data_IF_534637497892
#
_entry.id   IF_534637497892
#
_cell.length_a   1.000
_cell.length_b   1.000
_cell.length_c   1.000
_cell.angle_alpha   90.00
_cell.angle_beta   90.00
_cell.angle_gamma   90.00
#
_symmetry.space_group_name_H-M   'P 1'
#
loop_
_entity.id
_entity.type
_entity.pdbx_description
1 polymer ?
#
# COMPACT_ATOMS: atom_id res chain seq x y z
N UNK A 1 5.92 -27.64 6.67
CA UNK A 1 4.85 -27.59 6.06
C UNK A 1 5.01 -26.18 4.83
N UNK A 2 5.03 -26.92 3.74
CA UNK A 2 5.04 -25.78 2.72
C UNK A 2 4.04 -25.00 2.36
N UNK A 3 4.01 -23.76 1.81
CA UNK A 3 2.86 -23.06 1.66
C UNK A 3 2.15 -24.12 -0.06
N UNK A 4 2.50 -24.49 -0.90
CA UNK A 4 1.68 -25.54 -1.67
C UNK A 4 2.05 -27.28 -1.11
N UNK A 5 1.59 -27.35 -0.39
CA UNK A 5 1.52 -28.40 0.47
C UNK A 5 0.17 -29.11 0.80
N UNK A 6 -0.48 -30.24 0.23
CA UNK A 6 -1.85 -30.58 0.61
C UNK A 6 -1.65 -31.47 2.24
N UNK A 7 -2.15 -30.37 2.80
CA UNK A 7 -2.46 -31.24 3.86
C UNK A 7 -3.92 -32.23 4.12
N UNK A 8 -5.00 -32.50 3.11
CA UNK A 8 -5.55 -33.53 3.61
C UNK A 8 -6.47 -33.23 2.11
N UNK A 9 -7.92 -33.39 2.74
CA UNK A 9 -9.46 -33.12 2.26
C UNK A 9 -10.02 -32.33 3.26
N UNK A 10 -11.45 -32.17 2.53
CA UNK A 10 -12.23 -31.53 3.37
C UNK A 10 -13.34 -32.49 4.29
N UNK A 11 -13.33 -32.04 5.32
CA UNK A 11 -14.29 -32.95 6.39
C UNK A 11 -15.19 -32.99 5.75
N UNK A 12 -15.93 -34.62 5.86
CA UNK A 12 -17.37 -34.75 5.00
C UNK A 12 -18.37 -33.65 5.32
N UNK A 13 -18.35 -33.59 6.61
CA UNK A 13 -19.93 -32.25 7.32
C UNK A 13 -18.83 -30.84 6.63
N UNK A 14 -17.96 -30.50 6.55
CA UNK A 14 -17.65 -29.13 5.94
C UNK A 14 -18.32 -29.20 4.54
N UNK A 15 -17.44 -30.17 3.43
CA UNK A 15 -18.04 -30.47 1.96
C UNK A 15 -19.71 -30.35 1.92
N UNK A 16 -20.63 -30.96 2.74
CA UNK A 16 -21.69 -31.12 2.84
C UNK A 16 -22.51 -29.69 2.71
N UNK A 17 -21.74 -28.95 4.04
CA UNK A 17 -22.18 -27.42 4.42
C UNK A 17 -21.69 -26.61 3.28
N UNK A 18 -20.97 -26.88 2.63
CA UNK A 18 -20.37 -25.86 1.71
C UNK A 18 -20.63 -25.91 -0.11
N UNK A 19 -21.48 -26.94 0.05
CA UNK A 19 -21.94 -27.56 -1.41
C UNK A 19 -20.72 -28.04 -2.55
N UNK A 20 -19.67 -28.42 -1.55
CA UNK A 20 -17.97 -29.02 -2.61
C UNK A 20 -18.20 -30.35 -2.70
N UNK A 21 -17.63 -30.73 -3.72
CA UNK A 21 -16.82 -32.29 -3.49
C UNK A 21 -16.53 -32.71 -2.16
N UNK A 22 -16.71 -33.93 -1.32
CA UNK A 22 -15.68 -34.36 -0.42
C UNK A 22 -14.06 -34.81 -0.24
N UNK A 23 -13.99 -34.81 -2.02
CA UNK A 23 -12.72 -35.21 -2.43
C UNK A 23 -11.62 -33.92 -2.42
N UNK A 24 -12.81 -32.54 -2.39
CA UNK A 24 -12.05 -31.95 -2.10
C UNK A 24 -10.87 -31.41 -1.62
N UNK A 25 -9.29 -31.21 -2.36
CA UNK A 25 -7.91 -31.00 -1.87
C UNK A 25 -8.11 -29.89 -0.59
N UNK A 26 -7.55 -29.50 0.56
CA UNK A 26 -6.83 -28.83 1.36
C UNK A 26 -5.65 -27.90 1.27
N UNK A 27 -5.07 -27.05 1.03
CA UNK A 27 -3.68 -26.87 0.75
C UNK A 27 -3.51 -25.96 1.78
N UNK A 28 -2.41 -26.10 2.93
CA UNK A 28 -1.55 -25.48 3.85
C UNK A 28 -1.95 -23.68 3.40
N UNK A 29 -1.58 -23.38 2.49
CA UNK A 29 -2.21 -21.74 1.73
C UNK A 29 -0.61 -21.17 2.60
N UNK A 30 -0.97 -19.65 2.21
CA UNK A 30 -0.27 -18.69 2.45
C UNK A 30 -0.56 -17.86 4.13
N UNK A 31 0.38 -16.62 4.33
CA UNK A 31 -0.15 -15.69 4.95
C UNK A 31 -0.27 -14.89 3.96
N UNK A 32 -1.71 -13.80 4.54
CA UNK A 32 -1.87 -12.93 3.57
C UNK A 32 -1.14 -12.14 2.34
N UNK A 33 0.18 -11.74 3.11
CA UNK A 33 1.12 -10.63 2.62
C UNK A 33 1.30 -11.47 1.12
N UNK A 34 1.78 -13.23 1.43
CA UNK A 34 2.67 -13.70 0.45
C UNK A 34 1.51 -14.14 -0.46
N UNK A 35 0.63 -14.36 -0.40
CA UNK A 35 -0.65 -14.40 -1.08
C UNK A 35 -0.99 -13.27 -1.90
N UNK A 36 -0.84 -11.80 -1.97
CA UNK A 36 -0.95 -10.56 -2.15
C UNK A 36 0.54 -10.61 -3.00
N UNK A 37 1.70 -10.88 -2.55
CA UNK A 37 2.50 -10.91 -3.40
C UNK A 37 2.88 -11.79 -4.30
N UNK A 38 2.18 -13.21 -4.43
CA UNK A 38 2.21 -14.27 -5.35
C UNK A 38 0.96 -13.81 -6.58
N UNK A 39 -0.15 -12.89 -6.49
CA UNK A 39 -0.91 -12.90 -6.63
C UNK A 39 -0.47 -11.74 -7.56
N UNK A 40 0.19 -10.55 -7.21
CA UNK A 40 0.96 -9.45 -7.68
C UNK A 40 1.73 -9.33 -8.80
N UNK A 41 3.10 -10.19 -8.42
CA UNK A 41 3.99 -10.58 -9.12
C UNK A 41 4.73 -11.82 -8.67
N UNK A 42 5.27 -12.75 -9.63
CA UNK A 42 6.08 -13.51 -8.59
C UNK A 42 7.94 -13.40 -9.08
N UNK A 43 7.80 -12.55 -9.98
CA UNK A 43 8.85 -12.25 -10.64
C UNK A 43 10.33 -11.65 -9.03
N UNK A 44 11.30 -12.16 -9.39
CA UNK A 44 12.59 -11.65 -9.06
C UNK A 44 12.86 -10.02 -8.20
N UNK A 45 12.90 -9.58 -6.80
CA UNK A 45 13.33 -8.34 -7.15
C UNK A 45 11.83 -7.04 -7.81
N UNK A 46 10.80 -8.01 -8.35
CA UNK A 46 9.63 -7.04 -8.94
C UNK A 46 8.79 -6.74 -7.96
N UNK A 47 8.32 -5.68 -7.69
CA UNK A 47 7.57 -4.60 -6.05
C UNK A 47 6.27 -4.48 -6.77
N UNK A 48 6.09 -5.08 -5.29
CA UNK A 48 4.02 -4.32 -5.22
C UNK A 48 4.02 -3.70 -4.59
N UNK A 49 2.83 -3.02 -4.59
CA UNK A 49 2.28 -2.06 -3.35
C UNK A 49 1.08 -2.39 -3.21
N UNK A 50 0.76 -2.52 -1.98
CA UNK A 50 -0.64 -2.77 -1.46
C UNK A 50 -1.18 -1.78 -0.87
N UNK A 51 -2.21 -1.01 -1.04
CA UNK A 51 -2.63 0.16 -0.64
C UNK A 51 -4.17 -0.57 -0.37
N UNK A 52 -3.84 -0.46 1.31
CA UNK A 52 -5.65 -0.68 1.92
C UNK A 52 -5.41 0.51 3.16
N UNK A 53 -5.79 -0.07 4.05
CA UNK A 53 -6.13 0.81 5.50
C UNK A 53 -4.72 0.87 5.90
N UNK A 54 -3.70 0.08 5.73
CA UNK A 54 -2.28 0.36 5.83
C UNK A 54 -1.58 0.20 4.24
N UNK A 55 -0.23 0.46 4.07
CA UNK A 55 0.39 0.38 3.00
C UNK A 55 1.24 -0.50 3.07
N UNK A 56 1.79 -1.25 2.16
CA UNK A 56 3.33 -2.11 2.06
C UNK A 56 4.12 -1.92 1.01
N UNK A 57 5.22 -2.13 0.92
CA UNK A 57 5.91 -2.85 -0.36
C UNK A 57 6.49 -4.00 0.07
N UNK A 58 6.60 -5.19 -1.36
CA UNK A 58 6.84 -5.84 -1.43
C UNK A 58 7.66 -6.39 -2.23
N UNK A 59 8.46 -7.05 -2.11
CA UNK A 59 9.21 -8.09 -4.05
C UNK A 59 9.51 -9.32 -3.17
N UNK A 60 9.63 -10.82 -3.71
CA UNK A 60 10.19 -11.51 -3.61
C UNK A 60 12.11 -11.55 -3.89
N UNK A 61 12.63 -12.24 -3.02
CA UNK A 61 14.16 -12.46 -3.10
C UNK A 61 14.83 -13.26 -3.12
N UNK A 62 15.82 -13.55 -3.39
CA UNK A 62 16.63 -14.85 -3.18
C UNK A 62 16.92 -15.37 -1.56
N UNK A 63 17.44 -13.97 -0.96
CA UNK A 63 18.10 -13.94 0.62
C UNK A 63 16.71 -13.84 1.71
N UNK A 64 17.62 -14.02 2.86
CA UNK A 64 16.92 -13.89 4.22
C UNK A 64 17.79 -12.87 4.93
N UNK A 65 17.45 -11.91 5.08
CA UNK A 65 18.13 -10.65 5.56
C UNK A 65 16.87 -9.44 5.70
N UNK A 66 17.85 -8.99 6.92
CA UNK A 66 16.87 -7.47 7.30
C UNK A 66 17.57 -6.03 7.62
N UNK A 67 16.85 -5.21 7.53
CA UNK A 67 17.40 -3.88 7.78
C UNK A 67 16.95 -3.30 9.33
N UNK A 68 16.94 -3.17 10.33
CA UNK A 68 16.51 -3.13 11.66
C UNK A 68 16.43 -1.29 11.57
N UNK A 69 17.48 -1.23 11.07
CA UNK A 69 16.97 0.66 10.74
C UNK A 69 16.59 1.21 9.78
N UNK A 70 16.25 0.46 8.81
CA UNK A 70 14.89 0.59 7.86
C UNK A 70 13.53 0.43 8.02
N UNK A 71 13.31 -0.62 9.49
CA UNK A 71 12.39 -1.53 9.35
C UNK A 71 11.43 -2.21 7.88
N UNK A 72 12.79 -3.00 7.54
CA UNK A 72 12.76 -3.60 6.74
C UNK A 72 12.86 -5.37 7.00
N UNK A 73 11.99 -6.49 6.61
CA UNK A 73 12.50 -7.60 6.63
C UNK A 73 12.03 -8.82 5.71
N UNK A 74 13.29 -9.60 4.82
CA UNK A 74 12.76 -10.62 4.53
C UNK A 74 12.43 -11.87 5.15
N UNK A 75 11.16 -12.23 5.10
CA UNK A 75 10.38 -13.14 5.61
C UNK A 75 10.26 -14.20 4.80
N UNK A 76 9.80 -15.82 5.21
CA UNK A 76 9.45 -16.76 3.92
C UNK A 76 8.46 -16.86 3.53
N UNK A 77 8.99 -16.50 1.81
CA UNK A 77 7.66 -16.28 0.99
C UNK A 77 6.84 -18.11 0.49
N UNK A 78 5.63 -17.94 0.16
CA UNK A 78 4.74 -19.43 -0.50
C UNK A 78 5.51 -19.81 -2.46
N UNK A 79 6.09 -19.06 -2.48
CA UNK A 79 7.03 -19.62 -3.38
C UNK A 79 8.39 -19.97 -2.78
N UNK A 80 8.56 -21.75 -2.94
CA UNK A 80 10.08 -21.96 -2.78
C UNK A 80 11.01 -21.56 -2.99
N UNK A 81 11.79 -21.37 -2.06
CA UNK A 81 13.28 -20.92 -2.41
C UNK A 81 13.37 -19.75 -2.76
N UNK A 82 11.84 -18.74 -1.90
CA UNK A 82 11.75 -17.62 -2.17
C UNK A 82 12.05 -16.45 -0.57
N UNK A 83 12.52 -15.40 -0.31
CA UNK A 83 12.16 -14.77 0.57
C UNK A 83 10.92 -13.32 -0.11
N UNK A 84 9.87 -13.13 1.01
CA UNK A 84 9.66 -11.49 0.79
C UNK A 84 10.00 -10.70 1.56
N UNK A 85 11.00 -9.69 0.68
CA UNK A 85 11.04 -8.46 1.65
C UNK A 85 10.06 -7.76 1.74
N UNK A 86 9.78 -7.17 2.91
CA UNK A 86 8.71 -5.95 2.86
C UNK A 86 9.02 -4.70 3.72
N UNK A 87 8.35 -3.57 3.83
CA UNK A 87 8.01 -2.59 4.66
C UNK A 87 7.36 -1.95 4.43
N UNK A 88 6.53 -1.77 5.20
CA UNK A 88 5.40 -0.98 5.63
C UNK A 88 5.36 0.52 6.74
N UNK A 89 4.46 1.45 5.37
CA UNK A 89 3.77 2.38 6.05
C UNK A 89 2.53 1.94 6.64
N UNK A 90 2.36 2.72 8.30
CA UNK A 90 1.36 2.55 9.26
C UNK A 90 0.09 2.44 8.72
N UNK A 91 0.16 4.38 8.10
CA UNK A 91 -1.54 4.23 7.44
C UNK A 91 -1.53 4.66 6.36
N UNK A 92 -2.64 4.10 5.10
CA UNK A 92 -2.76 4.84 4.09
C UNK A 92 -3.73 4.94 4.31
N UNK A 93 -4.91 4.42 3.07
CA UNK A 93 -6.07 4.63 3.02
C UNK A 93 -6.97 5.10 4.45
N UNK A 94 -6.28 4.20 5.54
CA UNK A 94 -6.83 5.12 7.11
C UNK A 94 -6.28 6.71 6.84
N UNK A 95 -5.85 7.34 6.17
CA UNK A 95 -5.61 9.24 6.35
C UNK A 95 -6.89 9.18 5.52
N UNK A 96 -7.30 8.40 4.75
CA UNK A 96 -8.50 9.28 3.46
C UNK A 96 -9.82 8.30 4.52
N UNK A 97 -9.74 7.50 5.19
CA UNK A 97 -11.26 7.28 5.87
C UNK A 97 -11.24 7.98 7.20
N UNK A 98 -9.78 8.50 7.71
CA UNK A 98 -10.03 9.52 8.49
C UNK A 98 -10.38 10.76 8.27
N UNK A 99 -9.93 11.61 7.00
CA UNK A 99 -10.17 12.45 6.61
C UNK A 99 -12.13 12.50 6.17
N UNK A 100 -12.71 11.23 5.58
CA UNK A 100 -14.30 11.07 5.50
C UNK A 100 -14.52 11.14 6.83
N UNK A 101 -14.30 10.36 7.60
CA UNK A 101 -15.18 10.31 8.78
C UNK A 101 -15.18 11.32 10.24
N UNK A 102 -13.60 11.94 10.14
CA UNK A 102 -14.00 12.88 11.23
C UNK A 102 -13.86 14.18 10.55
N UNK A 103 -13.82 14.66 9.69
CA UNK A 103 -13.43 15.98 8.82
C UNK A 103 -14.81 16.11 8.24
N UNK A 104 -14.81 15.69 7.46
CA UNK A 104 -15.40 15.57 5.88
C UNK A 104 -17.25 15.05 6.84
N UNK A 105 -17.35 14.33 6.64
CA UNK A 105 -18.63 13.71 7.51
C UNK A 105 -18.89 13.61 9.16
N UNK A 106 -18.16 14.23 9.52
CA UNK A 106 -18.40 13.53 11.17
C UNK A 106 -19.74 14.18 11.57
N UNK A 107 -20.23 13.34 12.38
CA UNK A 107 -21.92 13.06 12.60
C UNK A 107 -22.19 14.55 13.67
N UNK A 108 -22.04 15.27 13.35
CA UNK A 108 -22.04 16.96 14.10
C UNK A 108 -23.19 17.55 13.50
N UNK A 109 -23.57 18.74 13.98
CA UNK A 109 -24.71 19.72 13.19
C UNK A 109 -24.50 20.16 12.06
N UNK A 110 -23.00 20.16 11.75
CA UNK A 110 -22.73 20.63 10.02
C UNK A 110 -23.40 19.58 8.99
N UNK A 111 -23.41 18.39 9.43
CA UNK A 111 -23.98 16.82 8.56
C UNK A 111 -25.17 17.09 8.36
N UNK A 112 -25.41 17.35 7.35
CA UNK A 112 -26.88 17.15 6.52
C UNK A 112 -27.52 15.28 6.96
N UNK A 113 -28.30 15.19 6.93
CA UNK A 113 -29.04 13.68 6.73
C UNK A 113 -28.70 12.68 5.31
N UNK A 114 -28.36 13.31 4.35
CA UNK A 114 -28.13 12.99 3.02
C UNK A 114 -27.77 11.31 3.12
N UNK A 115 -27.91 10.39 2.21
CA UNK A 115 -27.66 9.01 2.06
C UNK A 115 -25.87 9.66 1.34
N UNK A 116 -24.70 8.94 2.20
CA UNK A 116 -23.68 8.60 1.43
C UNK A 116 -23.19 7.95 0.08
N UNK A 117 -23.30 8.65 -0.95
CA UNK A 117 -22.89 7.94 -2.41
C UNK A 117 -21.72 7.19 -2.18
N UNK A 118 -20.80 5.99 -2.75
CA UNK A 118 -19.65 6.01 -3.12
C UNK A 118 -18.42 7.01 -2.68
N UNK A 119 -18.27 7.77 -1.61
CA UNK A 119 -17.84 8.24 -1.31
C UNK A 119 -16.34 8.48 -1.67
N UNK A 120 -15.34 7.00 -1.55
CA UNK A 120 -13.97 7.07 -2.28
C UNK A 120 -14.01 7.88 -3.78
N UNK A 121 -15.58 7.24 -4.30
CA UNK A 121 -15.09 7.64 -6.03
C UNK A 121 -15.58 9.04 -6.16
N UNK A 122 -16.24 9.65 -4.92
CA UNK A 122 -16.10 11.20 -5.26
C UNK A 122 -14.95 11.85 -4.52
N UNK A 123 -14.42 11.67 -4.24
CA UNK A 123 -13.14 11.90 -3.30
C UNK A 123 -12.02 12.01 -4.72
N UNK A 124 -12.00 10.69 -5.91
CA UNK A 124 -11.13 11.01 -6.62
C UNK A 124 -11.58 11.52 -7.19
N UNK A 125 -13.12 12.21 -8.04
CA UNK A 125 -13.39 13.03 -8.87
C UNK A 125 -13.23 14.53 -8.48
N UNK A 126 -13.33 14.84 -7.04
CA UNK A 126 -12.57 16.00 -6.35
C UNK A 126 -11.28 16.06 -6.61
N UNK A 127 -10.67 15.13 -6.41
CA UNK A 127 -8.94 15.23 -6.05
C UNK A 127 -8.70 15.44 -7.59
N UNK A 128 -9.37 15.11 -8.33
CA UNK A 128 -8.91 14.94 -10.17
C UNK A 128 -8.60 16.52 -10.11
N UNK A 129 -9.51 17.29 -9.74
CA UNK A 129 -10.01 19.30 -9.91
C UNK A 129 -8.86 19.82 -9.65
N UNK A 130 -8.07 19.91 -8.95
CA UNK A 130 -6.77 20.27 -8.11
C UNK A 130 -5.54 19.95 -8.92
N UNK A 131 -4.92 20.89 -9.22
CA UNK A 131 -3.62 20.95 -9.65
C UNK A 131 -2.22 19.98 -9.30
N UNK A 132 -1.64 19.00 -9.64
CA UNK A 132 -0.20 18.43 -8.91
C UNK A 132 0.01 19.09 -7.89
N UNK A 133 0.39 19.04 -6.88
CA UNK A 133 0.87 19.34 -5.64
C UNK A 133 0.10 20.65 -4.77
N UNK A 134 -1.11 20.00 -5.33
CA UNK A 134 -1.96 20.79 -4.21
C UNK A 134 -2.22 22.44 -4.05
N UNK A 135 -1.24 23.20 -4.57
CA UNK A 135 -1.41 24.40 -4.62
C UNK A 135 -0.47 25.12 -3.53
N UNK A 136 0.71 23.62 -3.11
CA UNK A 136 1.67 24.13 -2.17
C UNK A 136 1.42 23.61 -1.14
N UNK A 137 -0.17 22.88 -0.65
CA UNK A 137 -0.09 22.44 0.81
C UNK A 137 0.75 21.16 0.23
N UNK A 138 1.42 20.55 1.88
CA UNK A 138 1.71 19.61 2.11
C UNK A 138 1.34 19.00 3.29
N UNK A 139 0.74 17.11 2.83
CA UNK A 139 0.60 16.51 4.11
C UNK A 139 1.26 15.86 4.78
N UNK A 140 1.20 15.46 6.05
CA UNK A 140 2.14 14.57 6.48
C UNK A 140 1.34 13.37 6.52
N UNK A 141 0.94 11.98 6.76
CA UNK A 141 0.04 10.92 6.43
C UNK A 141 0.50 9.93 8.11
N UNK A 142 1.32 10.50 9.32
CA UNK A 142 1.68 9.82 10.41
C UNK A 142 0.60 10.17 11.16
N UNK A 143 -0.78 9.68 11.23
CA UNK A 143 -1.98 9.98 11.78
C UNK A 143 -2.15 8.60 13.39
N UNK A 144 -0.89 7.33 13.04
CA UNK A 144 -0.53 6.90 14.39
C UNK A 144 1.30 6.61 14.14
N UNK A 145 2.10 7.23 13.84
CA UNK A 145 3.08 7.58 13.88
C UNK A 145 3.39 6.55 12.35
N UNK A 146 4.45 6.13 12.82
CA UNK A 146 5.60 5.56 11.52
C UNK A 146 6.17 4.46 11.43
N UNK A 147 6.52 3.09 10.83
CA UNK A 147 6.93 2.40 11.02
C UNK A 147 7.78 2.27 10.08
N UNK A 148 7.82 2.27 8.97
CA UNK A 148 9.26 2.70 7.76
C UNK A 148 8.87 3.92 6.84
N UNK A 149 9.84 4.26 6.86
CA UNK A 149 11.34 3.88 7.19
C UNK A 149 11.73 4.36 8.28
N UNK A 150 11.50 5.08 9.26
CA UNK A 150 12.41 5.87 10.11
C UNK A 150 11.48 5.57 11.64
N UNK A 151 10.48 4.60 12.13
CA UNK A 151 10.09 3.58 13.19
C UNK A 151 10.18 4.59 14.27
N UNK A 152 9.69 6.00 13.84
CA UNK A 152 9.13 6.41 15.11
C UNK A 152 7.35 6.69 15.39
N UNK A 153 7.03 6.07 16.49
CA UNK A 153 5.72 6.54 16.86
C UNK A 153 5.20 7.41 17.48
N UNK A 154 6.69 8.95 17.49
CA UNK A 154 5.59 9.68 18.43
C UNK A 154 5.43 11.07 16.88
N UNK A 155 5.46 10.55 15.79
CA UNK A 155 5.16 11.22 14.35
C UNK A 155 3.57 11.45 14.29
N UNK A 156 3.10 12.53 14.14
CA UNK A 156 1.87 12.45 13.76
C UNK A 156 1.39 13.64 12.60
N UNK A 157 0.28 12.97 12.17
CA UNK A 157 -0.46 13.79 11.05
C UNK A 157 -0.40 15.29 10.97
N UNK A 158 -0.01 16.63 9.68
CA UNK A 158 -0.04 17.90 9.95
C UNK A 158 -0.37 18.17 8.23
N UNK A 159 -1.36 18.92 8.25
CA UNK A 159 -1.32 19.86 6.91
C UNK A 159 -0.86 21.50 6.86
N UNK A 160 0.21 21.49 6.31
CA UNK A 160 1.48 22.24 6.29
C UNK A 160 0.94 23.11 5.33
N UNK A 161 1.39 24.62 5.05
CA UNK A 161 0.93 25.71 4.44
C UNK A 161 -0.23 26.08 3.68
N UNK A 162 -1.15 26.02 4.69
CA UNK A 162 -2.77 26.66 4.54
C UNK A 162 -2.65 27.85 4.07
N UNK A 163 -3.67 28.62 3.12
CA UNK A 163 -3.98 30.15 2.97
C UNK A 163 -5.66 30.16 2.32
N UNK A 164 -5.79 31.25 2.56
CA UNK A 164 -6.99 31.84 2.46
C UNK A 164 -8.01 30.74 0.87
N UNK A 165 -7.05 31.17 -0.67
CA UNK A 165 -7.38 30.22 -1.34
C UNK A 165 -7.46 29.06 -1.56
N UNK A 166 -7.18 28.21 -0.54
CA UNK A 166 -7.03 26.28 0.08
C UNK A 166 -8.45 26.44 0.01
N UNK A 167 -9.15 25.23 -0.51
CA UNK A 167 -10.39 24.46 -0.19
C UNK A 167 -10.41 23.28 0.31
N UNK A 168 -11.70 22.68 0.20
CA UNK A 168 -11.62 20.91 0.23
C UNK A 168 -11.22 20.51 -0.46
N UNK A 169 -11.18 20.54 -1.36
CA UNK A 169 -10.65 19.90 -3.07
C UNK A 169 -9.40 19.78 -2.89
N UNK A 170 -8.51 20.86 -2.79
CA UNK A 170 -7.16 20.80 -2.21
C UNK A 170 -6.50 20.08 -1.13
N UNK A 171 -7.25 19.79 -0.10
CA UNK A 171 -6.66 19.22 1.30
C UNK A 171 -7.16 17.71 0.56
N UNK A 172 -7.96 17.19 0.27
CA UNK A 172 -8.36 15.69 -0.26
C UNK A 172 -7.29 15.54 -1.28
N UNK A 173 -6.87 16.30 -2.10
CA UNK A 173 -5.73 15.66 -3.39
C UNK A 173 -4.12 16.08 -2.14
N UNK A 174 -4.34 17.13 -1.29
CA UNK A 174 -2.73 16.85 -0.10
C UNK A 174 -3.11 15.49 0.46
N UNK A 175 -3.99 15.13 0.89
CA UNK A 175 -3.85 13.71 1.86
C UNK A 175 -3.60 12.76 0.71
N UNK A 176 -3.78 12.59 -0.54
CA UNK A 176 -3.59 11.64 -1.62
C UNK A 176 -2.07 11.44 -2.07
N UNK A 177 -1.81 12.63 -1.73
CA UNK A 177 -0.23 13.38 -2.61
C UNK A 177 0.77 13.11 -1.11
N UNK A 178 0.33 13.25 0.00
CA UNK A 178 1.00 13.17 1.33
C UNK A 178 1.07 11.67 1.24
N UNK A 179 0.52 10.90 1.23
CA UNK A 179 0.66 9.21 1.34
C UNK A 179 1.44 9.00 0.58
N UNK A 180 1.39 9.31 -0.93
CA UNK A 180 2.11 9.15 -1.90
C UNK A 180 3.75 9.80 -1.46
N UNK A 181 4.03 10.60 -0.93
CA UNK A 181 5.15 11.20 -0.66
C UNK A 181 5.86 10.01 0.34
N UNK A 182 4.83 9.48 1.47
CA UNK A 182 5.22 8.54 2.47
C UNK A 182 5.72 7.38 1.63
N UNK A 183 5.23 6.80 0.88
CA UNK A 183 5.22 5.38 0.35
C UNK A 183 6.46 5.71 -0.68
N UNK A 184 7.34 6.90 -1.46
CA UNK A 184 8.11 7.47 -1.87
C UNK A 184 9.58 7.69 -0.95
N UNK A 185 9.39 7.86 0.57
CA UNK A 185 10.19 7.63 1.44
C UNK A 185 10.25 6.66 1.84
N UNK A 186 9.60 5.62 1.79
CA UNK A 186 9.61 4.20 2.24
C UNK A 186 10.55 3.38 1.11
N UNK A 187 10.41 3.91 -0.31
CA UNK A 187 10.91 3.22 -1.68
C UNK A 187 12.30 3.24 -1.23
N UNK A 188 12.71 4.17 -1.35
CA UNK A 188 13.94 4.68 -1.07
C UNK A 188 14.71 3.24 -0.46
N UNK A 189 14.74 3.27 1.18
CA UNK A 189 15.65 2.55 1.26
C UNK A 189 15.25 1.12 1.13
N UNK A 190 13.84 0.70 0.69
CA UNK A 190 13.12 -0.70 0.36
C UNK A 190 14.46 -0.70 -0.87
N UNK A 191 14.21 -0.13 -2.14
CA UNK A 191 14.99 -0.12 -3.50
C UNK A 191 16.29 -0.83 -3.24
N UNK A 192 17.44 -0.29 -2.21
CA UNK A 192 18.45 -0.21 -1.92
C UNK A 192 18.69 -1.59 -1.31
N UNK A 193 17.94 -1.70 -0.19
CA UNK A 193 18.27 -3.24 0.40
C UNK A 193 17.62 -4.39 -0.67
N UNK A 194 16.81 -4.39 -1.06
CA UNK A 194 16.21 -5.37 -2.49
C UNK A 194 18.12 -5.16 -3.76
N UNK A 195 18.92 -4.57 -3.58
CA UNK A 195 19.76 -4.48 -4.71
C UNK A 195 19.26 -4.02 -5.99
N UNK A 196 17.86 -3.51 -6.15
CA UNK A 196 17.50 -3.25 -7.65
C UNK A 196 16.12 -2.32 -7.67
N UNK A 197 15.90 -1.81 -8.39
CA UNK A 197 14.81 -0.66 -8.53
C UNK A 197 14.59 -0.83 -10.21
N UNK A 198 13.41 -1.59 -9.81
CA UNK A 198 12.42 -1.74 -11.01
C UNK A 198 12.03 -0.35 -11.29
N UNK A 199 11.52 -0.91 -12.73
CA UNK A 199 10.73 0.59 -13.68
C UNK A 199 9.53 0.94 -12.96
N UNK A 200 9.14 -0.67 -12.34
CA UNK A 200 7.40 -0.80 -12.42
C UNK A 200 6.78 -1.32 -11.32
N UNK A 201 6.24 -0.81 -10.63
CA UNK A 201 5.23 -1.01 -9.62
C UNK A 201 4.05 -1.57 -9.42
N UNK A 202 3.78 -2.96 -9.29
CA UNK A 202 2.14 -3.08 -9.32
C UNK A 202 1.80 -3.19 -8.45
N UNK A 203 0.10 -2.11 -8.01
CA UNK A 203 -0.55 -1.44 -7.27
C UNK A 203 -1.50 -2.50 -6.83
N UNK A 204 -2.06 -2.96 -5.75
CA UNK A 204 -2.65 -3.94 -4.82
C UNK A 204 -3.77 -2.93 -4.22
N UNK A 205 -4.62 -3.96 -3.80
CA UNK A 205 -5.80 -3.55 -2.85
C UNK A 205 -6.70 -1.97 -3.07
N UNK A 206 -7.56 -1.37 -2.41
CA UNK A 206 -8.67 -0.85 -2.78
C UNK A 206 -7.93 0.32 -2.81
N UNK A 207 -7.70 1.15 -2.52
CA UNK A 207 -6.64 2.06 -3.29
C UNK A 207 -5.59 2.52 -4.23
N UNK A 208 -6.12 1.32 -5.16
CA UNK A 208 -5.56 0.70 -6.27
C UNK A 208 -6.27 0.86 -7.45
N UNK A 209 -7.94 0.63 -6.69
CA UNK A 209 -9.14 0.97 -7.92
C UNK A 209 -8.90 2.21 -8.28
N UNK A 210 -8.62 3.97 -7.40
CA UNK A 210 -8.75 5.07 -7.73
C UNK A 210 -7.27 5.34 -8.98
N UNK A 211 -8.16 5.32 -10.14
CA UNK A 211 -7.58 5.82 -11.15
C UNK A 211 -6.59 6.89 -11.03
N UNK A 212 -7.25 8.23 -10.14
CA UNK A 212 -6.12 9.12 -10.07
C UNK A 212 -5.59 8.74 -9.00
N UNK A 213 -5.54 8.26 -8.20
CA UNK A 213 -4.34 7.87 -6.84
C UNK A 213 -3.27 7.02 -7.67
N UNK A 214 -3.40 6.31 -8.52
CA UNK A 214 -2.60 5.25 -8.98
C UNK A 214 -1.68 6.18 -9.88
N UNK A 215 -2.26 7.55 -10.52
CA UNK A 215 -1.10 8.58 -11.41
C UNK A 215 -0.41 9.17 -10.55
N UNK A 216 -0.81 9.82 -8.93
CA UNK A 216 -0.50 10.61 -8.37
C UNK A 216 0.81 9.78 -7.77
N UNK A 217 0.57 8.12 -7.20
CA UNK A 217 1.75 7.34 -7.21
C UNK A 217 2.82 7.34 -8.26
N UNK A 218 2.38 7.42 -9.54
CA UNK A 218 3.44 7.39 -10.25
C UNK A 218 4.32 8.52 -10.65
N UNK A 219 3.53 9.27 -10.71
CA UNK A 219 4.34 11.38 -10.42
C UNK A 219 4.92 10.75 -9.25
N UNK A 220 4.66 11.23 -8.48
CA UNK A 220 5.17 11.70 -6.80
C UNK A 220 6.67 9.95 -6.53
N UNK A 221 6.16 8.72 -6.94
CA UNK A 221 6.97 7.75 -7.02
C UNK A 221 8.04 7.82 -8.29
N UNK A 222 7.93 8.65 -8.92
CA UNK A 222 9.11 8.74 -10.50
C UNK A 222 9.49 7.26 -10.68
N UNK A 223 8.07 6.26 -10.73
CA UNK A 223 7.73 4.94 -11.27
C UNK A 223 6.21 5.04 -12.01
N UNK A 224 6.70 3.51 -13.40
CA UNK A 224 5.22 3.59 -13.63
C UNK A 224 4.65 2.66 -12.29
N UNK A 225 3.47 2.89 -12.44
CA UNK A 225 2.30 1.71 -12.08
C UNK A 225 1.32 1.02 -12.38
N UNK A 226 1.47 -0.09 -12.48
CA UNK A 226 0.76 -0.78 -12.83
C UNK A 226 -0.50 -1.53 -12.37
N UNK A 227 -1.65 -1.00 -12.53
CA UNK A 227 -2.94 -1.47 -12.15
C UNK A 227 -2.95 -2.85 -12.70
N UNK A 228 -3.45 -3.99 -11.53
CA UNK A 228 -4.12 -5.37 -12.14
C UNK A 228 -5.40 -5.17 -12.33
N UNK A 229 -5.90 -5.83 -13.01
CA UNK A 229 -7.48 -6.15 -13.38
C UNK A 229 -8.07 -6.44 -11.60
N UNK A 230 -8.75 -5.76 -11.14
CA UNK A 230 -9.35 -5.75 -10.38
C UNK A 230 -8.47 -6.09 -9.05
N UNK A 231 -8.10 -4.97 -8.51
CA UNK A 231 -6.81 -5.00 -7.70
C UNK A 231 -7.00 -5.74 -6.15
N UNK A 232 -8.19 -5.41 -5.89
CA UNK A 232 -8.63 -5.51 -4.76
C UNK A 232 -8.73 -7.01 -4.51
N UNK A 233 -9.16 -7.85 -5.60
CA UNK A 233 -8.85 -9.44 -5.37
C UNK A 233 -7.43 -9.96 -5.19
N UNK A 234 -6.31 -9.40 -5.37
CA UNK A 234 -5.21 -9.98 -5.73
C UNK A 234 -4.35 -10.57 -4.79
N UNK A 235 -5.32 -10.60 -3.38
CA UNK A 235 -5.12 -11.44 -2.17
C UNK A 235 -5.85 -13.13 -2.74
N UNK A 236 -6.89 -12.83 -2.97
CA UNK A 236 -7.59 -14.15 -3.18
C UNK A 236 -7.15 -15.03 -4.62
N UNK A 237 -6.54 -14.00 -5.84
CA UNK A 237 -5.90 -14.59 -7.06
C UNK A 237 -5.00 -15.16 -6.09
N UNK A 238 -4.25 -14.53 -5.50
CA UNK A 238 -2.81 -15.71 -5.16
C UNK A 238 -2.86 -16.43 -4.41
N UNK A 239 -4.14 -16.77 -3.50
CA UNK A 239 -4.32 -18.02 -2.71
C UNK A 239 -4.62 -18.83 -3.65
N UNK A 240 -5.47 -18.96 -4.49
CA UNK A 240 -5.86 -19.37 -6.09
C UNK A 240 -5.00 -19.90 -6.82
N UNK A 241 -3.72 -19.05 -7.00
CA UNK A 241 -2.38 -19.66 -7.77
C UNK A 241 -1.49 -20.60 -6.73
N UNK A 242 -1.60 -20.36 -5.25
CA UNK A 242 -1.12 -21.39 -4.73
C UNK A 242 -1.83 -22.55 -4.35
N UNK A 243 -2.71 -22.71 -4.73
CA UNK A 243 -3.42 -24.13 -4.69
C UNK A 243 -3.09 -24.56 -5.89
N UNK A 244 -3.37 -23.95 -6.83
CA UNK A 244 -3.24 -24.26 -8.46
C UNK A 244 -1.56 -24.90 -8.85
N UNK A 245 -0.97 -24.47 -8.08
CA UNK A 245 0.83 -24.75 -7.86
C UNK A 245 0.72 -26.09 -7.04
N UNK A 246 0.17 -26.25 -5.83
CA UNK A 246 -0.30 -27.27 -5.14
C UNK A 246 -0.65 -28.35 -5.91
N UNK A 247 -1.81 -28.50 -6.53
CA UNK A 247 -2.38 -29.19 -7.49
C UNK A 247 -1.61 -29.79 -8.57
N UNK A 248 -0.32 -28.96 -8.93
CA UNK A 248 0.18 -29.12 -10.11
C UNK A 248 -0.42 -28.77 -11.93
N UNK A 249 -1.23 -27.86 -11.15
CA UNK A 249 -2.24 -27.47 -12.30
C UNK A 249 -1.33 -26.20 -13.13
N UNK A 250 -0.48 -25.43 -12.15
CA UNK A 250 0.19 -24.22 -13.18
C UNK A 250 1.91 -24.39 -12.09
N UNK A 251 2.87 -24.24 -12.40
CA UNK A 251 3.76 -23.61 -11.96
C UNK A 251 4.02 -22.25 -11.72
N UNK A 252 4.72 -21.49 -10.33
CA UNK A 252 4.94 -20.34 -10.43
C UNK A 252 5.37 -19.59 -11.32
N UNK A 253 6.42 -19.89 -12.55
CA UNK A 253 6.61 -19.11 -13.72
C UNK A 253 5.68 -19.12 -14.70
N UNK A 254 4.52 -20.07 -14.71
CA UNK A 254 3.32 -18.97 -15.33
C UNK A 254 2.13 -18.28 -15.05
N UNK A 255 2.56 -17.72 -13.71
CA UNK A 255 1.84 -16.66 -13.50
C UNK A 255 1.67 -15.40 -14.37
N UNK A 256 3.33 -15.15 -14.41
CA UNK A 256 3.05 -13.90 -15.18
C UNK A 256 3.08 -13.60 -16.75
N UNK A 257 2.16 -14.52 -16.90
CA UNK A 257 1.05 -14.67 -18.30
C UNK A 257 -0.04 -14.55 -18.06
N UNK A 258 -0.34 -14.79 -16.65
CA UNK A 258 -2.16 -14.89 -16.08
C UNK A 258 -2.48 -13.43 -15.78
N UNK A 259 -1.58 -13.18 -15.17
CA UNK A 259 -1.95 -11.70 -14.62
C UNK A 259 -1.71 -10.62 -15.80
N UNK A 260 -3.11 -10.26 -15.80
CA UNK A 260 -3.26 -8.92 -17.22
C UNK A 260 -2.99 -7.95 -16.23
N UNK A 261 -2.60 -6.73 -16.77
CA UNK A 261 -2.66 -5.47 -16.53
C UNK A 261 -3.81 -5.11 -16.84
N UNK A 262 -4.40 -4.05 -16.25
CA UNK A 262 -5.94 -3.04 -16.62
C UNK A 262 -5.04 -1.78 -16.93
N UNK A 263 -4.25 -1.11 -16.47
CA UNK A 263 -3.34 -0.34 -16.90
C UNK A 263 -2.31 0.13 -16.09
N UNK A 264 -1.62 1.28 -17.09
CA UNK A 264 -0.29 1.57 -17.08
C UNK A 264 -0.65 2.85 -16.51
N UNK A 265 0.16 3.69 -15.37
CA UNK A 265 0.31 4.98 -14.95
C UNK A 265 1.97 5.67 -15.19
N UNK A 266 2.36 5.80 -16.20
CA UNK A 266 3.54 6.32 -16.50
C UNK A 266 3.93 8.04 -15.40
N UNK A 267 4.98 7.84 -14.63
CA UNK A 267 5.39 9.56 -14.53
C UNK A 267 5.32 10.62 -15.52
N UNK A 268 4.61 11.52 -15.55
CA UNK A 268 4.67 13.01 -16.05
C UNK A 268 5.45 13.78 -15.84
N UNK A 269 6.63 13.84 -17.17
CA UNK A 269 7.50 14.62 -16.91
C UNK A 269 7.76 15.58 -16.36
N UNK A 270 5.99 16.47 -16.59
CA UNK A 270 5.70 17.82 -16.27
C UNK A 270 5.68 17.91 -14.78
N UNK A 271 5.75 16.97 -14.10
CA UNK A 271 5.37 17.15 -12.41
C UNK A 271 6.65 16.69 -12.25
N UNK A 272 7.37 16.27 -12.52
CA UNK A 272 8.83 15.47 -11.65
C UNK A 272 9.35 16.84 -10.87
N UNK A 273 9.99 17.80 -11.51
CA UNK A 273 10.45 18.89 -10.82
C UNK A 273 9.88 19.32 -9.39
N UNK A 274 8.19 19.69 -9.47
CA UNK A 274 7.18 19.77 -8.53
C UNK A 274 7.36 18.78 -7.30
N UNK A 275 7.19 17.22 -7.61
CA UNK A 275 7.17 16.92 -6.82
C UNK A 275 8.34 16.19 -6.27
N UNK A 276 9.98 16.38 -7.02
CA UNK A 276 10.95 16.39 -6.31
C UNK A 276 11.26 17.30 -4.89
N UNK A 277 10.33 18.37 -5.59
CA UNK A 277 10.84 19.46 -4.90
C UNK A 277 10.22 19.02 -3.43
N UNK A 278 8.66 18.85 -4.06
CA UNK A 278 8.06 18.74 -2.60
C UNK A 278 7.74 17.35 -1.65
N UNK A 279 8.42 16.11 -2.12
CA UNK A 279 9.53 15.35 -1.74
C UNK A 279 10.88 16.10 -0.44
N UNK A 280 11.20 16.78 -1.36
CA UNK A 280 12.28 17.64 -0.44
C UNK A 280 11.53 17.58 1.00
N UNK A 281 10.85 19.20 0.76
CA UNK A 281 10.33 19.48 1.63
C UNK A 281 9.82 19.05 2.64
N UNK A 282 9.10 17.42 2.36
CA UNK A 282 8.37 16.56 3.03
C UNK A 282 9.10 16.19 3.67
N UNK A 283 10.60 15.84 3.83
CA UNK A 283 11.37 15.32 4.52
C UNK A 283 12.16 16.15 5.65
N UNK A 284 12.42 17.38 5.10
CA UNK A 284 12.85 18.68 5.97
C UNK A 284 11.40 18.81 6.83
N UNK A 285 10.04 19.03 6.84
CA UNK A 285 9.21 19.53 7.54
C UNK A 285 9.24 18.41 8.57
N UNK A 286 9.34 16.49 8.27
CA UNK A 286 9.79 15.91 9.14
C UNK A 286 10.97 16.19 9.86
N UNK A 287 12.05 16.07 9.46
CA UNK A 287 13.19 16.50 10.10
C UNK A 287 12.97 17.97 11.35
N UNK A 288 12.09 18.68 10.66
CA UNK A 288 12.02 19.94 11.90
C UNK A 288 10.96 20.12 12.81
N UNK A 289 10.14 19.25 12.61
CA UNK A 289 8.93 18.74 13.65
C UNK A 289 9.35 17.80 14.75
N UNK A 290 10.37 16.95 14.37
CA UNK A 290 10.37 15.81 15.29
C UNK A 290 10.80 15.67 16.45
N UNK A 291 11.30 17.13 17.04
CA UNK A 291 11.36 17.25 18.18
C UNK A 291 10.42 17.70 19.38
N UNK A 292 9.05 18.42 18.34
CA UNK A 292 7.86 18.90 18.66
C UNK A 292 6.79 17.70 18.79
N UNK A 293 7.39 16.50 17.72
CA UNK A 293 6.43 15.31 17.79
C UNK A 293 6.99 14.65 19.15
N UNK A 294 8.02 14.68 19.73
CA UNK A 294 8.62 14.00 20.93
C UNK A 294 8.18 14.71 22.09
N UNK A 295 7.84 15.77 22.29
CA UNK A 295 7.65 16.38 23.17
C UNK A 295 5.97 16.11 23.50
N UNK A 296 5.71 16.36 22.06
CA UNK A 296 3.70 16.33 21.88
C UNK A 296 3.53 14.88 22.19
N UNK A 297 4.00 13.73 21.76
CA UNK A 297 3.65 12.14 22.17
C UNK A 297 4.96 11.04 22.39
N UNK A 298 5.46 11.85 23.92
CA UNK A 298 6.27 11.41 24.86
C UNK A 298 6.30 9.84 24.49
N UNK A 299 7.40 8.75 24.38
CA UNK A 299 7.16 7.67 24.24
C UNK A 299 6.92 7.27 25.74
N UNK A 300 6.02 6.34 25.93
CA UNK A 300 6.07 5.66 27.39
C UNK A 300 6.96 4.91 27.22
N UNK A 301 7.93 4.97 28.19
CA UNK A 301 8.77 4.65 28.39
C UNK A 301 8.22 3.29 29.08
N UNK A 302 7.94 1.84 28.68
CA UNK A 302 7.95 0.35 29.13
C UNK A 302 9.07 0.77 30.64
N UNK A 303 8.91 1.01 31.58
CA UNK A 303 9.38 1.23 32.91
C UNK A 303 10.12 -0.65 33.01
N UNK A 304 11.27 -0.58 32.83
CA UNK A 304 11.99 -1.69 32.74
C UNK A 304 11.31 -2.62 34.14
#
# INVERSE_FOLDING_TARGET
>A
MGSTEVIGTLKPELADVLGLPRSTPVVAGAVDTSAVAVGATVRDFAPHLYLGTSSWVGAHVPFKKSSVRHHIAAVPSAVKGRYLAMAMQSAAGANLSFLRDKVLYHPDELLSDEQQPDVYALLDRIAARVPPGSRGLIYTPWLCGERSPAGDPSLRAGLINLKLEHSREDIIRAFMEGVAHNTRWMLEPFSRFIGQSSGIIVATGGGAQSDVWCQIMADVCGRVIQQPHNPIQTNARGAAFIAAVALGKLQFDDLPTLQRPHRLYEPSRSTRNLYDDRFATFKEVRKRLAPLYRRLNPSQETTP
#
